data_IF_961331022143
#
_entry.id   IF_961331022143
#
_cell.length_a   1.000
_cell.length_b   1.000
_cell.length_c   1.000
_cell.angle_alpha   90.00
_cell.angle_beta   90.00
_cell.angle_gamma   90.00
#
_symmetry.space_group_name_H-M   'P 1'
#
loop_
_entity.id
_entity.type
_entity.pdbx_description
1 polymer ?
#
# COMPACT_ATOMS: atom_id res chain seq x y z
N UNK A 1 64.66 -28.31 -18.07
CA UNK A 1 63.54 -27.07 -17.53
C UNK A 1 63.33 -26.02 -18.02
N UNK A 2 64.17 -25.27 -18.98
CA UNK A 2 64.44 -23.75 -18.98
C UNK A 2 63.37 -23.48 -19.95
N UNK A 3 62.91 -24.25 -21.19
CA UNK A 3 62.13 -23.84 -22.56
C UNK A 3 60.72 -23.70 -22.32
N UNK A 4 60.48 -24.67 -20.99
CA UNK A 4 58.77 -24.69 -20.87
C UNK A 4 58.30 -23.34 -20.36
N UNK A 5 58.67 -22.92 -19.28
CA UNK A 5 59.09 -21.32 -18.44
C UNK A 5 59.18 -20.43 -19.10
N UNK A 6 59.75 -20.27 -20.34
CA UNK A 6 59.83 -19.24 -21.43
C UNK A 6 58.74 -19.02 -22.45
N UNK A 7 57.70 -20.28 -22.52
CA UNK A 7 56.86 -20.86 -22.81
C UNK A 7 55.57 -20.06 -22.39
N UNK A 8 55.61 -20.20 -21.22
CA UNK A 8 54.69 -20.06 -19.95
C UNK A 8 54.61 -18.31 -19.84
N UNK A 9 55.65 -17.67 -19.91
CA UNK A 9 56.19 -16.33 -19.19
C UNK A 9 55.38 -15.44 -20.73
N UNK A 10 55.97 -15.59 -22.16
CA UNK A 10 55.32 -15.36 -23.17
C UNK A 10 54.33 -15.52 -23.45
N UNK A 11 53.53 -16.25 -23.05
CA UNK A 11 52.00 -16.48 -23.27
C UNK A 11 51.15 -15.76 -21.71
N UNK A 12 51.86 -15.56 -21.03
CA UNK A 12 51.31 -14.38 -19.90
C UNK A 12 51.29 -13.03 -20.09
N UNK A 13 52.55 -12.58 -20.84
CA UNK A 13 52.39 -11.47 -20.84
C UNK A 13 52.02 -11.14 -22.19
N UNK A 14 51.85 -12.16 -23.20
CA UNK A 14 50.91 -11.53 -24.34
C UNK A 14 49.42 -11.68 -24.00
N UNK A 15 48.72 -12.22 -22.52
CA UNK A 15 47.74 -12.22 -22.41
C UNK A 15 47.62 -10.95 -21.22
N UNK A 16 48.44 -10.65 -20.93
CA UNK A 16 48.75 -9.12 -20.44
C UNK A 16 48.99 -7.99 -21.05
N UNK A 17 49.10 -8.06 -22.09
CA UNK A 17 49.17 -6.96 -23.47
C UNK A 17 47.84 -6.77 -23.93
N UNK A 18 47.07 -7.81 -23.71
CA UNK A 18 45.35 -8.25 -24.49
C UNK A 18 44.41 -6.99 -23.58
N UNK A 19 44.11 -6.12 -24.80
CA UNK A 19 43.27 -5.33 -23.71
C UNK A 19 41.29 -5.60 -23.84
N UNK A 20 41.74 -6.42 -25.43
CA UNK A 20 40.66 -7.26 -25.88
C UNK A 20 39.22 -7.60 -25.06
N UNK A 21 40.14 -8.37 -23.78
CA UNK A 21 39.12 -8.76 -23.17
C UNK A 21 38.72 -7.91 -21.42
N UNK A 22 39.09 -6.82 -21.41
CA UNK A 22 38.32 -5.79 -20.89
C UNK A 22 37.44 -5.40 -20.26
N UNK A 23 36.67 -5.29 -21.72
CA UNK A 23 35.50 -4.73 -21.97
C UNK A 23 34.34 -5.56 -21.22
N UNK A 24 34.95 -7.10 -21.32
CA UNK A 24 34.07 -8.49 -21.02
C UNK A 24 34.30 -8.24 -19.59
N UNK A 25 35.41 -7.63 -18.62
CA UNK A 25 35.39 -7.65 -17.12
C UNK A 25 34.71 -6.47 -16.71
N UNK A 26 34.73 -5.55 -17.26
CA UNK A 26 33.77 -4.46 -17.14
C UNK A 26 32.27 -4.68 -16.89
N UNK A 27 32.03 -5.16 -18.32
CA UNK A 27 30.55 -5.94 -18.60
C UNK A 27 29.83 -6.99 -17.58
N UNK A 28 30.78 -7.84 -16.94
CA UNK A 28 30.29 -8.56 -15.86
C UNK A 28 30.15 -8.35 -14.32
N UNK A 29 31.04 -6.77 -14.45
CA UNK A 29 30.79 -6.42 -13.04
C UNK A 29 29.53 -4.92 -13.01
N UNK A 30 29.66 -4.42 -13.93
CA UNK A 30 28.59 -3.17 -14.03
C UNK A 30 27.22 -3.85 -14.42
N UNK A 31 27.15 -4.69 -15.32
CA UNK A 31 25.62 -5.25 -15.70
C UNK A 31 24.90 -5.78 -14.52
N UNK A 32 25.25 -6.31 -13.83
CA UNK A 32 24.82 -7.16 -12.61
C UNK A 32 24.13 -5.89 -11.72
N UNK A 33 25.26 -4.90 -11.34
CA UNK A 33 24.91 -4.13 -10.36
C UNK A 33 23.80 -3.21 -10.84
N UNK A 34 23.46 -2.76 -12.58
CA UNK A 34 22.73 -1.86 -13.22
C UNK A 34 21.84 -2.70 -12.51
N UNK A 35 21.20 -4.59 -13.31
CA UNK A 35 19.92 -5.02 -12.89
C UNK A 35 19.79 -4.77 -11.65
N UNK A 36 20.34 -4.80 -10.91
CA UNK A 36 19.87 -4.97 -9.11
C UNK A 36 19.55 -3.31 -8.82
N UNK A 37 20.33 -2.38 -9.51
CA UNK A 37 19.47 -1.08 -9.46
C UNK A 37 18.07 -0.72 -9.92
N UNK A 38 17.87 -0.97 -11.54
CA UNK A 38 16.62 -1.40 -11.95
C UNK A 38 15.82 -1.82 -11.30
N UNK A 39 15.89 -3.42 -11.26
CA UNK A 39 14.85 -4.42 -10.36
C UNK A 39 14.36 -3.68 -8.96
N UNK A 40 15.64 -2.94 -7.96
CA UNK A 40 14.84 -2.15 -7.01
C UNK A 40 14.37 -0.59 -7.47
N UNK A 41 14.38 0.11 -8.38
CA UNK A 41 13.41 1.11 -8.87
C UNK A 41 12.30 0.62 -9.39
N UNK A 42 12.48 -0.36 -9.69
CA UNK A 42 10.70 -1.20 -10.34
C UNK A 42 10.07 -1.55 -9.03
N UNK A 43 10.70 -2.43 -8.00
CA UNK A 43 10.25 -2.94 -7.36
C UNK A 43 9.58 -1.56 -5.97
N UNK A 44 10.74 -0.93 -5.90
CA UNK A 44 9.90 0.23 -5.13
C UNK A 44 8.98 1.31 -5.54
N UNK A 45 9.21 1.27 -6.68
CA UNK A 45 8.06 1.86 -8.07
C UNK A 45 6.58 1.54 -7.34
N UNK A 46 6.62 0.51 -8.09
CA UNK A 46 5.48 -0.38 -7.74
C UNK A 46 4.66 -0.46 -6.23
N UNK A 47 5.72 -0.77 -5.18
CA UNK A 47 5.14 -0.75 -4.04
C UNK A 47 4.90 1.03 -3.57
N UNK A 48 5.34 1.93 -4.06
CA UNK A 48 4.84 3.30 -3.63
C UNK A 48 3.86 3.20 -4.19
N UNK A 49 3.24 3.12 -5.55
CA UNK A 49 2.02 3.12 -6.29
C UNK A 49 0.97 2.57 -5.56
N UNK A 50 1.18 1.37 -5.25
CA UNK A 50 -0.15 0.38 -4.16
C UNK A 50 -0.07 1.44 -3.11
N UNK A 51 0.46 1.82 -2.48
CA UNK A 51 0.68 2.73 -1.00
C UNK A 51 -0.30 3.71 -1.22
N UNK A 52 -0.36 4.48 -2.47
CA UNK A 52 -0.76 5.86 -2.58
C UNK A 52 -2.31 5.42 -2.98
N UNK A 53 -2.61 4.41 -4.19
CA UNK A 53 -4.14 3.98 -4.31
C UNK A 53 -4.79 3.36 -3.45
N UNK A 54 -3.99 2.94 -2.08
CA UNK A 54 -4.03 2.54 -0.69
C UNK A 54 -4.76 3.25 -0.21
N UNK A 55 -4.02 4.73 0.17
CA UNK A 55 -3.98 5.98 0.82
C UNK A 55 -5.70 6.58 0.17
N UNK A 56 -5.24 6.63 -1.06
CA UNK A 56 -6.95 7.46 -2.03
C UNK A 56 -8.09 6.52 -1.49
N UNK A 57 -8.18 4.93 -1.68
CA UNK A 57 -9.10 3.89 -1.44
C UNK A 57 -9.44 4.05 0.07
N UNK A 58 -8.60 4.06 0.98
CA UNK A 58 -9.03 4.03 2.47
C UNK A 58 -9.96 5.47 2.92
N UNK A 59 -9.12 7.08 2.24
CA UNK A 59 -9.37 7.97 2.30
C UNK A 59 -11.07 8.41 1.85
N UNK A 60 -11.45 7.44 0.47
CA UNK A 60 -12.41 7.56 0.06
C UNK A 60 -13.40 7.10 0.40
N UNK A 61 -13.29 5.97 0.88
CA UNK A 61 -14.29 5.15 1.91
C UNK A 61 -15.05 5.65 3.12
N UNK A 62 -13.41 6.42 3.84
CA UNK A 62 -13.91 7.05 5.00
C UNK A 62 -14.62 8.20 5.11
N UNK A 63 -14.86 8.82 4.02
CA UNK A 63 -14.98 10.23 3.39
C UNK A 63 -16.72 10.05 2.83
N UNK A 64 -16.99 8.85 2.33
CA UNK A 64 -18.16 8.19 2.15
C UNK A 64 -18.70 7.85 3.64
N UNK A 65 -18.21 7.19 4.28
CA UNK A 65 -18.77 6.28 5.39
C UNK A 65 -19.20 7.35 6.07
N UNK A 66 -18.37 9.04 6.26
CA UNK A 66 -18.97 9.73 7.82
C UNK A 66 -19.62 10.68 6.88
N UNK A 67 -20.42 10.22 5.95
CA UNK A 67 -21.80 11.18 4.96
C UNK A 67 -22.44 9.96 4.83
N UNK A 68 -22.87 9.14 4.91
CA UNK A 68 -23.51 7.72 4.95
C UNK A 68 -24.16 7.42 6.16
N UNK A 69 -25.70 8.18 6.34
CA UNK A 69 -26.24 7.83 7.57
C UNK A 69 -26.75 6.64 7.92
N UNK A 70 -26.73 5.84 8.20
CA UNK A 70 -27.42 4.60 8.63
C UNK A 70 -28.81 4.72 8.97
N UNK A 71 -28.53 5.56 10.06
CA UNK A 71 -29.76 5.68 10.85
C UNK A 71 -31.12 6.41 10.08
N UNK A 72 -30.87 7.31 9.09
CA UNK A 72 -31.58 8.01 8.03
C UNK A 72 -32.32 7.16 7.52
N UNK A 73 -31.32 5.78 7.12
CA UNK A 73 -31.71 5.02 6.09
C UNK A 73 -32.76 3.56 7.19
N UNK A 74 -32.67 3.46 8.09
CA UNK A 74 -33.35 2.46 8.84
C UNK A 74 -34.80 3.49 9.37
N UNK A 75 -34.81 4.71 9.67
CA UNK A 75 -35.50 5.53 10.02
C UNK A 75 -37.01 5.75 8.35
N UNK A 76 -35.97 5.75 7.53
CA UNK A 76 -37.16 5.61 6.51
C UNK A 76 -37.93 4.26 5.41
N UNK A 77 -37.10 2.93 6.10
CA UNK A 77 -37.39 2.01 5.56
C UNK A 77 -36.36 1.21 4.48
N UNK A 78 -35.72 1.98 5.01
CA UNK A 78 -34.21 1.33 3.56
C UNK A 78 -33.32 0.74 4.47
N UNK A 79 -33.45 0.32 5.09
CA UNK A 79 -32.72 -1.07 6.23
C UNK A 79 -31.42 -2.07 5.31
N UNK A 80 -31.74 -2.37 4.50
CA UNK A 80 -31.02 -2.74 3.15
C UNK A 80 -29.73 -1.97 2.67
N UNK A 81 -29.69 -0.84 3.22
CA UNK A 81 -28.68 -0.07 2.69
C UNK A 81 -27.44 -0.21 3.86
N UNK A 82 -26.36 -0.86 3.53
CA UNK A 82 -25.31 -0.96 4.29
C UNK A 82 -24.00 -0.39 4.13
N UNK A 83 -24.09 1.34 4.66
CA UNK A 83 -23.12 2.18 4.48
C UNK A 83 -21.38 1.32 4.63
N UNK A 84 -21.26 0.89 5.57
CA UNK A 84 -20.20 -0.24 5.64
C UNK A 84 -19.25 -0.95 4.82
N UNK A 85 -20.58 -2.00 4.29
CA UNK A 85 -20.17 -2.38 2.96
C UNK A 85 -20.47 -1.95 1.76
N UNK A 86 -20.63 -0.29 1.93
CA UNK A 86 -20.78 0.58 0.02
C UNK A 86 -19.21 1.01 0.78
N UNK A 87 -18.84 1.34 1.78
CA UNK A 87 -17.92 2.48 1.74
C UNK A 87 -16.63 1.14 1.67
N UNK A 88 -16.80 -0.29 1.73
CA UNK A 88 -15.43 -1.23 1.94
C UNK A 88 -15.57 -1.30 0.10
N UNK A 89 -16.52 -1.26 -0.61
CA UNK A 89 -16.86 -1.49 -2.26
C UNK A 89 -15.70 -0.17 -2.61
N UNK A 90 -16.34 1.06 -2.35
CA UNK A 90 -15.18 2.26 -2.94
C UNK A 90 -13.67 2.29 -2.71
N UNK A 91 -13.39 1.70 -1.32
CA UNK A 91 -12.13 1.67 -0.78
C UNK A 91 -11.67 0.70 -1.85
N UNK A 92 -12.07 -0.45 -1.99
CA UNK A 92 -11.03 -1.59 -3.14
C UNK A 92 -11.29 -1.23 -4.49
N UNK A 93 -12.48 -0.78 -4.94
CA UNK A 93 -13.05 -0.83 -6.21
C UNK A 93 -13.14 0.72 -6.94
N UNK A 94 -13.11 1.40 -6.27
CA UNK A 94 -13.61 2.82 -6.55
C UNK A 94 -15.18 3.11 -6.50
N UNK A 95 -15.86 2.46 -6.61
CA UNK A 95 -17.51 2.31 -7.41
C UNK A 95 -18.49 1.50 -5.93
N UNK A 96 -19.30 1.78 -5.99
CA UNK A 96 -20.16 1.52 -4.61
C UNK A 96 -21.17 0.39 -5.22
N UNK A 97 -20.56 -0.30 -6.32
CA UNK A 97 -21.29 -1.85 -7.19
C UNK A 97 -20.29 -2.91 -6.81
N UNK A 98 -19.16 -2.78 -6.32
CA UNK A 98 -18.18 -3.55 -6.05
C UNK A 98 -17.65 -4.03 -6.91
N UNK A 99 -17.75 -3.89 -7.87
CA UNK A 99 -17.31 -4.29 -9.06
C UNK A 99 -15.93 -3.86 -9.70
N UNK A 100 -14.79 -4.83 -10.36
CA UNK A 100 -13.81 -4.94 -11.15
C UNK A 100 -13.62 -3.87 -11.89
N UNK A 101 -12.48 -3.51 -12.13
CA UNK A 101 -10.91 -3.83 -11.46
C UNK A 101 -10.72 -2.69 -10.04
N UNK A 102 -9.98 -3.92 -9.07
CA UNK A 102 -9.63 -2.99 -7.84
C UNK A 102 -8.64 -2.42 -8.05
N UNK A 103 -8.26 -1.40 -6.78
CA UNK A 103 -7.51 -0.11 -7.26
C UNK A 103 -6.62 -0.89 -7.38
N UNK A 104 -6.07 -1.89 -6.42
CA UNK A 104 -4.52 -2.78 -6.32
C UNK A 104 -4.62 -3.81 -6.63
N UNK A 105 -3.75 -4.83 -7.33
CA UNK A 105 -3.97 -6.23 -7.89
C UNK A 105 -4.54 -6.95 -6.70
N UNK A 106 -5.17 -7.77 -6.43
CA UNK A 106 -5.92 -8.99 -5.70
C UNK A 106 -6.37 -8.39 -4.14
N UNK A 107 -6.46 -6.85 -4.37
CA UNK A 107 -6.96 -5.99 -2.83
C UNK A 107 -8.22 -6.41 -2.75
N UNK A 108 -9.04 -7.38 -1.42
CA UNK A 108 -10.09 -7.70 -1.50
C UNK A 108 -10.65 -6.76 -0.46
N UNK A 109 -12.26 -6.54 -0.13
CA UNK A 109 -13.16 -6.58 1.13
C UNK A 109 -12.93 -6.56 2.34
N UNK A 110 -12.12 -8.04 2.10
CA UNK A 110 -12.07 -8.96 3.87
C UNK A 110 -10.64 -8.10 4.25
N UNK A 111 -9.65 -7.36 3.46
CA UNK A 111 -8.64 -7.41 3.46
C UNK A 111 -8.79 -5.30 4.31
N UNK A 112 -9.83 -5.02 4.46
CA UNK A 112 -10.25 -3.70 4.70
C UNK A 112 -11.63 -3.87 5.57
N UNK A 113 -11.21 -2.63 6.96
CA UNK A 113 -12.68 -2.37 7.86
C UNK A 113 -12.54 -1.19 7.99
N UNK A 114 -13.84 -1.02 7.97
CA UNK A 114 -14.82 -0.07 7.83
C UNK A 114 -15.09 0.41 9.61
N UNK A 115 -14.75 1.20 10.37
CA UNK A 115 -15.79 1.18 11.81
C UNK A 115 -16.50 3.26 11.79
N UNK A 116 -17.49 2.43 11.68
CA UNK A 116 -18.37 3.76 11.89
C UNK A 116 -18.94 3.95 13.69
N UNK A 117 -18.95 5.13 13.51
CA UNK A 117 -19.68 5.03 15.23
C UNK A 117 -19.12 4.38 16.13
N UNK A 118 -18.20 4.11 16.35
CA UNK A 118 -17.00 3.30 17.23
C UNK A 118 -17.87 4.00 18.49
N UNK A 119 -18.28 3.52 19.75
CA UNK A 119 -18.96 4.06 20.87
C UNK A 119 -17.16 4.75 21.57
N UNK A 120 -16.52 4.09 21.06
CA UNK A 120 -14.93 3.87 21.88
C UNK A 120 -14.31 5.07 21.46
N UNK A 121 -14.54 5.35 20.34
CA UNK A 121 -14.12 6.97 19.29
C UNK A 121 -14.84 7.95 19.65
N UNK A 122 -15.94 8.11 20.00
CA UNK A 122 -17.02 8.93 20.47
C UNK A 122 -16.88 9.91 21.25
N UNK A 123 -16.83 11.06 21.26
CA UNK A 123 -16.44 12.27 22.61
C UNK A 123 -17.99 13.03 22.56
N UNK A 124 -18.19 13.15 23.95
CA UNK A 124 -18.80 14.65 23.93
C UNK A 124 -19.09 15.65 23.22
N UNK A 125 -20.03 16.38 22.31
CA UNK A 125 -20.07 17.39 22.32
C UNK A 125 -19.88 18.62 23.36
N UNK A 126 -20.07 18.14 24.55
CA UNK A 126 -20.10 19.38 25.72
C UNK A 126 -19.81 18.43 27.02
N UNK A 127 -18.62 19.06 27.55
CA UNK A 127 -17.95 18.81 28.90
C UNK A 127 -18.90 18.93 30.20
N UNK A 128 -18.51 17.78 31.14
CA UNK A 128 -18.90 18.03 32.31
C UNK A 128 -19.50 19.63 33.08
N UNK A 129 -18.51 20.70 32.77
CA UNK A 129 -18.55 21.89 33.12
C UNK A 129 -19.43 23.46 31.78
N UNK A 130 -20.14 21.98 31.18
CA UNK A 130 -20.87 22.82 30.30
C UNK A 130 -20.49 23.87 28.65
N UNK A 131 -19.18 23.87 28.51
CA UNK A 131 -18.37 24.43 27.26
C UNK A 131 -18.64 23.30 26.65
N UNK A 132 -18.87 24.18 25.16
CA UNK A 132 -19.09 23.30 24.22
C UNK A 132 -18.00 22.73 23.33
N UNK A 133 -17.31 21.89 23.35
CA UNK A 133 -16.51 21.04 22.68
C UNK A 133 -16.44 21.17 21.01
N UNK A 134 -17.21 20.68 20.80
CA UNK A 134 -17.71 20.76 19.49
C UNK A 134 -19.28 20.96 18.64
N UNK A 135 -19.14 21.83 17.72
CA UNK A 135 -20.66 21.65 17.05
C UNK A 135 -21.83 20.77 16.74
N UNK A 136 -22.16 20.09 17.37
CA UNK A 136 -23.25 18.92 16.99
C UNK A 136 -24.44 18.79 17.18
N UNK A 137 -25.61 18.19 16.32
CA UNK A 137 -26.91 18.17 16.43
C UNK A 137 -27.03 17.47 17.46
N UNK A 138 -26.61 16.37 18.03
CA UNK A 138 -26.07 15.25 19.29
C UNK A 138 -25.31 15.29 20.03
N UNK A 139 -25.77 14.98 21.04
CA UNK A 139 -24.98 14.93 22.48
C UNK A 139 -23.17 14.40 22.49
N UNK A 140 -22.88 13.80 21.24
CA UNK A 140 -21.74 12.68 21.09
C UNK A 140 -21.08 12.83 19.66
N UNK A 141 -19.76 13.60 19.53
CA UNK A 141 -19.59 13.82 18.43
C UNK A 141 -18.50 12.26 17.94
N UNK A 142 -18.88 11.58 16.45
CA UNK A 142 -18.07 10.14 16.44
C UNK A 142 -17.09 10.00 15.08
N UNK A 143 -16.58 9.32 15.19
CA UNK A 143 -15.44 9.23 13.96
C UNK A 143 -15.78 8.03 13.13
N UNK A 144 -15.26 7.89 12.47
CA UNK A 144 -15.51 7.13 11.35
C UNK A 144 -13.80 6.66 11.05
N UNK A 145 -13.47 5.06 10.87
CA UNK A 145 -12.28 4.84 10.92
C UNK A 145 -12.50 4.29 9.81
N UNK A 146 -11.35 4.13 8.48
CA UNK A 146 -11.52 3.34 7.76
C UNK A 146 -9.64 2.60 7.56
N UNK A 147 -9.70 1.30 7.19
CA UNK A 147 -8.24 1.35 7.68
C UNK A 147 -8.09 0.07 6.55
N UNK A 148 -7.01 -0.68 6.22
CA UNK A 148 -6.54 -1.60 5.28
C UNK A 148 -5.16 -1.98 5.37
N UNK A 149 -5.28 -3.36 5.21
CA UNK A 149 -3.87 -4.00 5.20
C UNK A 149 -3.82 -5.07 3.70
N UNK A 150 -2.47 -4.85 3.08
CA UNK A 150 -1.60 -5.92 2.22
C UNK A 150 -0.66 -5.94 2.32
N UNK A 151 -0.46 -7.68 1.95
CA UNK A 151 0.78 -8.20 2.13
C UNK A 151 0.98 -7.85 0.45
N UNK A 152 1.80 -6.99 0.20
CA UNK A 152 2.76 -6.73 -1.06
C UNK A 152 3.35 -7.31 -1.19
N UNK A 153 4.83 -8.48 -0.24
CA UNK A 153 5.65 -9.46 -0.82
C UNK A 153 4.86 -10.31 -1.58
N UNK A 154 3.69 -11.25 -0.98
CA UNK A 154 3.33 -11.97 -1.07
C UNK A 154 2.08 -12.01 -2.65
N UNK A 155 2.13 -10.83 -3.08
CA UNK A 155 0.71 -10.49 -4.13
C UNK A 155 1.37 -9.79 -5.34
N UNK A 156 2.19 -9.19 -5.28
CA UNK A 156 1.87 -7.97 -5.97
C UNK A 156 3.86 -8.18 -5.98
N UNK A 157 5.14 -8.07 -5.37
CA UNK A 157 6.53 -8.30 -5.48
C UNK A 157 6.95 -9.03 -6.36
N UNK A 158 7.83 -8.50 -7.18
CA UNK A 158 8.46 -8.90 -8.62
C UNK A 158 9.34 -9.99 -8.28
N UNK A 159 9.77 -10.15 -7.20
CA UNK A 159 10.63 -11.08 -6.77
C UNK A 159 11.94 -10.46 -6.09
N UNK A 160 12.71 -9.27 -6.54
CA UNK A 160 13.62 -8.61 -5.72
C UNK A 160 14.03 -8.87 -4.41
N UNK A 161 12.33 -8.52 -3.45
CA UNK A 161 12.54 -8.85 -2.71
C UNK A 161 13.18 -9.96 -1.71
N UNK A 162 12.20 -11.13 -2.70
CA UNK A 162 12.82 -12.54 -2.17
C UNK A 162 14.32 -12.65 -2.57
N UNK A 163 14.98 -12.24 -3.05
CA UNK A 163 16.30 -12.24 -3.69
C UNK A 163 17.13 -11.60 -2.51
N UNK A 164 16.69 -10.56 -1.71
CA UNK A 164 17.58 -9.88 -0.64
C UNK A 164 16.91 -10.38 0.77
N UNK A 165 16.21 -11.53 0.65
CA UNK A 165 15.83 -12.35 1.77
C UNK A 165 14.68 -11.42 2.99
N UNK A 166 13.81 -10.79 2.15
CA UNK A 166 13.02 -9.87 2.40
C UNK A 166 11.23 -10.37 2.23
N UNK A 167 10.80 -11.16 2.92
CA UNK A 167 9.77 -11.89 3.19
C UNK A 167 8.27 -11.44 3.21
N UNK A 168 8.22 -10.37 4.06
CA UNK A 168 7.39 -10.04 4.66
C UNK A 168 7.08 -8.25 4.62
N UNK A 169 6.86 -8.26 3.73
CA UNK A 169 5.99 -6.60 3.65
C UNK A 169 4.64 -6.39 3.69
N UNK A 170 4.10 -5.59 4.76
CA UNK A 170 2.18 -5.40 4.78
C UNK A 170 2.12 -3.70 4.29
N UNK A 171 1.92 -3.17 3.55
CA UNK A 171 1.20 -1.97 3.22
C UNK A 171 0.13 -2.12 4.37
N UNK A 172 -0.24 -0.61 5.13
CA UNK A 172 -1.08 -0.78 5.94
C UNK A 172 -1.50 0.97 5.62
N UNK A 173 -2.72 1.50 5.61
CA UNK A 173 -3.21 2.54 5.78
C UNK A 173 -4.43 2.43 6.49
N UNK A 174 -4.40 3.95 7.33
CA UNK A 174 -5.83 4.19 8.49
C UNK A 174 -6.28 5.83 7.65
N UNK A 175 -7.15 6.02 7.62
CA UNK A 175 -8.02 7.67 7.39
C UNK A 175 -9.08 7.53 8.53
N UNK A 176 -9.14 8.57 9.39
CA UNK A 176 -10.30 8.96 10.23
C UNK A 176 -10.76 10.41 10.03
N UNK A 177 -12.25 10.22 9.82
CA UNK A 177 -13.34 11.16 9.27
C UNK A 177 -14.17 11.46 10.69
N UNK A 178 -14.36 12.85 10.90
CA UNK A 178 -15.62 13.28 11.94
C UNK A 178 -17.16 12.79 11.01
N UNK A 179 -17.71 11.99 11.41
CA UNK A 179 -19.28 11.42 11.44
C UNK A 179 -20.00 12.95 11.31
N UNK A 180 -20.94 12.77 10.65
CA UNK A 180 -21.43 13.69 10.02
C UNK A 180 -23.11 13.33 10.22
N UNK A 181 -23.76 13.49 11.50
CA UNK A 181 -25.15 13.46 12.14
C UNK A 181 -26.00 14.31 11.29
N UNK A 182 -26.94 14.78 10.90
CA UNK A 182 -27.85 15.08 10.92
C UNK A 182 -29.74 15.11 11.60
#
# INVERSE_FOLDING_TARGET
>A
MTAMLRRLSRVLNRFRSDHHGTVLVEMSLVVPMMLLLSAGVFEFGNLIHDKLLMEAGVSDGARFAARCNSKLYTDAGLAAIDCAALAKNITVFGNVAGTAPARIKDWKTTDVTINIADPATCKNAVDGSGNVLYLSTTSQVCIVTASGAYPYASRDSVGLLSLINISTVTLSASHQERLIRF
#
